data_IF_859811444065
#
_entry.id   IF_859811444065
#
_cell.length_a   1.000
_cell.length_b   1.000
_cell.length_c   1.000
_cell.angle_alpha   90.00
_cell.angle_beta   90.00
_cell.angle_gamma   90.00
#
_symmetry.space_group_name_H-M   'P 1'
#
loop_
_entity.id
_entity.type
_entity.pdbx_description
1 polymer ?
#
# COMPACT_ATOMS: atom_id res chain seq x y z
N UNK A 1 -1.55 19.53 21.61
CA UNK A 1 -1.82 19.01 21.44
C UNK A 1 -2.08 18.90 20.48
N UNK A 2 -1.99 18.33 19.76
CA UNK A 2 -2.24 17.97 18.79
C UNK A 2 -2.50 18.42 18.53
N UNK A 3 -2.61 18.51 17.00
CA UNK A 3 -3.23 18.90 16.47
C UNK A 3 -2.80 18.01 15.52
N UNK A 4 -2.65 17.07 15.68
CA UNK A 4 -2.49 15.82 14.77
C UNK A 4 -3.49 14.79 14.35
N UNK A 5 -4.73 15.23 15.10
CA UNK A 5 -5.84 14.81 14.60
C UNK A 5 -5.76 15.00 12.67
N UNK A 6 -5.59 15.89 12.08
CA UNK A 6 -5.90 16.26 10.95
C UNK A 6 -4.70 15.29 9.99
N UNK A 7 -3.45 15.95 10.99
CA UNK A 7 -2.08 14.91 9.99
C UNK A 7 -2.61 13.12 9.90
N UNK A 8 -3.15 12.39 11.18
CA UNK A 8 -3.46 11.33 11.32
C UNK A 8 -4.53 10.94 9.96
N UNK A 9 -5.58 11.78 9.85
CA UNK A 9 -6.58 12.00 9.18
C UNK A 9 -5.93 11.85 7.27
N UNK A 10 -5.16 12.50 7.25
CA UNK A 10 -4.49 12.41 6.02
C UNK A 10 -3.31 11.23 5.84
N UNK A 11 -2.78 10.78 7.25
CA UNK A 11 -2.31 9.31 6.78
C UNK A 11 -2.90 8.14 6.25
N UNK A 12 -4.73 8.10 6.96
CA UNK A 12 -5.40 6.80 6.70
C UNK A 12 -6.11 7.15 5.67
N UNK A 13 -5.88 8.30 5.08
CA UNK A 13 -7.06 9.10 3.51
C UNK A 13 -6.32 7.60 2.98
N UNK A 14 -6.78 6.79 2.14
CA UNK A 14 -6.63 5.71 1.72
C UNK A 14 -7.42 5.85 0.00
N UNK A 15 -6.38 6.11 -1.20
CA UNK A 15 -7.02 6.24 -2.64
C UNK A 15 -6.63 4.90 -3.11
N UNK A 16 -7.96 4.93 -3.72
CA UNK A 16 -8.23 3.96 -4.88
C UNK A 16 -7.15 3.73 -6.30
N UNK A 17 -6.67 2.28 -6.23
CA UNK A 17 -6.26 2.10 -7.42
C UNK A 17 -6.69 1.75 -8.43
N UNK A 18 -7.18 2.48 -10.21
CA UNK A 18 -7.63 2.32 -10.48
C UNK A 18 -6.84 1.79 -11.89
N UNK A 19 -6.85 0.68 -12.14
CA UNK A 19 -5.88 0.03 -12.99
C UNK A 19 -5.06 -0.78 -11.84
N UNK A 20 -3.93 -1.03 -12.60
CA UNK A 20 -2.86 -2.26 -12.05
C UNK A 20 -1.47 -0.99 -11.20
N UNK A 21 -1.65 -1.37 -10.16
CA UNK A 21 -0.22 -0.83 -9.47
C UNK A 21 0.07 -2.47 -8.53
N UNK A 22 1.51 -2.64 -8.94
CA UNK A 22 2.12 -3.64 -8.41
C UNK A 22 3.54 -3.68 -7.73
N UNK A 23 3.75 -4.30 -6.98
CA UNK A 23 4.69 -4.45 -5.81
C UNK A 23 5.18 -5.74 -5.84
N UNK A 24 5.93 -5.65 -4.88
CA UNK A 24 7.30 -6.93 -4.33
C UNK A 24 7.02 -6.92 -2.86
N UNK A 25 7.07 -8.58 -2.00
CA UNK A 25 6.85 -8.99 -0.92
C UNK A 25 7.64 -9.74 -0.57
N UNK A 26 8.41 -10.01 0.52
CA UNK A 26 8.67 -11.32 0.50
C UNK A 26 9.37 -11.48 -0.42
N UNK A 27 10.86 -11.89 -0.66
CA UNK A 27 11.93 -12.39 -1.52
C UNK A 27 11.17 -12.52 -2.75
N UNK A 28 10.39 -11.32 -3.49
CA UNK A 28 10.72 -11.20 -5.20
C UNK A 28 8.96 -11.72 -5.18
N UNK A 29 8.43 -11.96 -4.14
CA UNK A 29 6.92 -12.53 -4.32
C UNK A 29 5.94 -11.03 -5.05
N UNK A 30 4.93 -11.57 -5.99
CA UNK A 30 4.40 -10.63 -6.29
C UNK A 30 2.98 -9.33 -5.80
N UNK A 31 2.62 -8.50 -5.98
CA UNK A 31 1.23 -8.40 -5.17
C UNK A 31 0.51 -6.91 -6.03
N UNK A 32 -0.74 -6.87 -6.66
CA UNK A 32 -1.50 -6.00 -6.21
C UNK A 32 -1.53 -4.99 -5.37
N UNK A 33 -1.36 -3.93 -5.67
CA UNK A 33 -1.92 -2.52 -4.54
C UNK A 33 -3.09 -1.94 -5.29
N UNK A 34 -3.75 -2.18 -4.17
CA UNK A 34 -5.33 -2.06 -4.60
C UNK A 34 -6.07 -0.68 -3.86
N UNK A 35 -5.26 0.18 -2.82
CA UNK A 35 -5.56 1.32 -1.74
C UNK A 35 -4.22 1.64 -1.60
N UNK A 36 -3.76 2.52 -1.43
CA UNK A 36 -2.46 3.49 -0.90
C UNK A 36 -3.08 4.38 -0.24
N UNK A 37 -2.36 4.88 1.16
CA UNK A 37 -2.36 6.10 1.66
C UNK A 37 -1.03 6.57 2.21
N UNK A 38 -0.88 7.63 2.81
CA UNK A 38 0.38 7.63 3.45
C UNK A 38 1.06 6.82 4.30
N UNK A 39 0.35 6.24 4.97
CA UNK A 39 0.78 5.43 5.99
C UNK A 39 0.46 3.76 5.73
N UNK A 40 0.10 3.15 4.58
CA UNK A 40 -0.06 2.17 4.28
C UNK A 40 -0.60 1.89 3.25
N UNK A 41 -0.78 0.74 2.80
CA UNK A 41 -1.85 0.07 1.56
C UNK A 41 -2.14 -0.97 2.11
N UNK A 42 -3.32 -1.66 0.50
CA UNK A 42 -3.62 -2.32 0.88
C UNK A 42 -3.98 -3.24 -0.45
N UNK A 43 -3.19 -4.74 -0.01
CA UNK A 43 -2.66 -5.53 -1.05
C UNK A 43 -3.18 -6.49 -1.90
N UNK A 44 -3.28 -6.80 -2.93
CA UNK A 44 -3.79 -8.83 -3.00
C UNK A 44 -2.89 -9.35 -2.94
N UNK A 45 -2.54 -10.49 -2.63
CA UNK A 45 -1.66 -11.31 -2.82
C UNK A 45 -2.75 -12.67 -3.27
N UNK A 46 -1.57 -13.74 -3.92
CA UNK A 46 -2.38 -14.93 -3.90
C UNK A 46 -1.76 -16.18 -2.80
N UNK A 47 -0.88 -15.74 -1.75
CA UNK A 47 -0.79 -16.41 -0.42
C UNK A 47 -1.38 -15.26 0.32
N UNK A 48 -1.44 -16.01 1.82
CA UNK A 48 -1.78 -15.33 2.99
C UNK A 48 -0.46 -14.70 4.00
N UNK A 49 -0.73 -13.37 4.17
CA UNK A 49 0.55 -12.73 5.19
C UNK A 49 0.26 -13.10 6.55
N UNK A 50 0.97 -13.18 7.16
CA UNK A 50 1.07 -13.33 8.55
C UNK A 50 0.69 -12.38 9.55
N UNK A 51 -0.59 -12.20 10.39
CA UNK A 51 -0.57 -10.75 10.89
C UNK A 51 0.48 -10.35 11.87
N UNK A 52 1.02 -8.96 12.35
CA UNK A 52 1.99 -8.45 12.58
C UNK A 52 3.13 -8.82 12.17
N UNK A 53 3.33 -9.33 10.99
CA UNK A 53 4.84 -9.86 10.59
C UNK A 53 4.86 -8.54 9.76
N UNK A 54 6.35 -8.41 9.81
CA UNK A 54 7.31 -7.28 8.99
C UNK A 54 7.96 -7.89 8.02
N UNK A 55 7.85 -6.91 6.74
CA UNK A 55 8.57 -7.32 5.43
C UNK A 55 8.87 -6.45 4.81
N UNK A 56 10.18 -6.34 4.26
CA UNK A 56 10.36 -5.42 3.06
C UNK A 56 9.28 -5.21 1.67
N UNK A 57 8.82 -4.21 1.56
CA UNK A 57 8.24 -4.33 0.64
C UNK A 57 8.45 -3.11 -0.70
N UNK A 58 8.78 -3.50 -2.14
CA UNK A 58 8.67 -3.05 -2.85
C UNK A 58 7.68 -2.40 -3.68
N UNK A 59 7.25 -1.32 -3.90
CA UNK A 59 6.24 -0.29 -4.37
C UNK A 59 6.95 0.27 -6.00
N UNK A 60 6.10 0.06 -6.67
CA UNK A 60 6.65 0.70 -8.13
C UNK A 60 5.64 1.24 -8.40
N UNK A 61 6.17 3.08 -7.79
CA UNK A 61 4.84 4.10 -8.18
C UNK A 61 5.53 5.01 -9.36
N UNK A 62 4.72 4.43 -10.72
CA UNK A 62 4.87 5.53 -11.74
C UNK A 62 6.88 4.80 -11.99
N UNK A 63 7.34 6.17 -12.47
CA UNK A 63 8.43 5.93 -12.79
C UNK A 63 9.82 5.49 -11.57
N UNK A 64 9.06 5.36 -10.39
CA UNK A 64 10.36 5.07 -9.09
C UNK A 64 9.51 4.32 -8.60
N UNK A 65 10.65 3.47 -8.09
CA UNK A 65 10.26 2.49 -6.93
C UNK A 65 11.23 2.21 -5.72
N UNK A 66 10.05 2.42 -4.69
CA UNK A 66 10.83 2.44 -3.21
C UNK A 66 10.60 0.85 -2.68
N UNK A 67 11.94 1.06 -1.56
CA UNK A 67 11.62 -0.44 -0.61
C UNK A 67 11.40 0.51 0.71
N UNK A 68 10.70 -0.09 1.49
CA UNK A 68 9.98 0.16 2.59
C UNK A 68 9.69 -1.25 3.53
N UNK A 69 9.86 -1.04 4.96
CA UNK A 69 9.64 -1.83 5.36
C UNK A 69 7.70 -1.69 5.76
N UNK A 70 7.28 -2.92 5.87
CA UNK A 70 5.48 -3.33 6.33
C UNK A 70 5.54 -3.70 7.44
N UNK A 71 4.17 -4.09 8.07
CA UNK A 71 3.63 -4.08 9.11
C UNK A 71 2.58 -4.90 9.00
N UNK A 72 1.97 -5.82 8.65
CA UNK A 72 0.62 -6.55 8.60
C UNK A 72 -0.47 -6.74 9.53
N UNK A 73 -0.98 -5.65 9.01
CA UNK A 73 -2.27 -4.70 10.15
C UNK A 73 -3.60 -6.24 10.05
N UNK A 74 -3.77 -6.78 9.27
CA UNK A 74 -4.71 -7.22 8.55
C UNK A 74 -4.70 -8.22 7.54
N UNK A 75 -5.19 -9.49 7.12
CA UNK A 75 -5.45 -10.30 6.07
C UNK A 75 -6.67 -11.31 6.12
N UNK A 76 -7.22 -11.01 4.93
CA UNK A 76 -8.50 -11.80 4.41
C UNK A 76 -8.57 -12.14 3.35
N UNK A 77 -9.11 -13.87 3.16
CA UNK A 77 -9.31 -13.80 1.93
C UNK A 77 -10.71 -13.04 1.05
N UNK A 78 -10.05 -12.58 0.02
CA UNK A 78 -11.23 -11.36 -0.61
C UNK A 78 -11.64 -12.62 -1.79
N UNK A 79 -11.43 -13.26 -2.06
CA UNK A 79 -11.56 -14.31 -3.38
C UNK A 79 -11.51 -15.42 -3.25
N UNK A 80 -12.71 -16.18 -4.09
CA UNK A 80 -11.85 -17.74 -3.91
C UNK A 80 -13.07 -18.02 -5.07
N UNK A 81 -12.10 -18.55 -5.87
CA UNK A 81 -12.98 -19.21 -7.11
C UNK A 81 -12.44 -20.80 -7.51
N UNK A 82 -12.92 -21.22 -8.61
CA UNK A 82 -12.33 -22.51 -8.82
C UNK A 82 -11.02 -23.02 -8.36
N UNK A 83 -10.19 -22.26 -8.58
CA UNK A 83 -8.35 -22.47 -8.86
C UNK A 83 -8.13 -21.78 -8.52
N UNK A 84 -8.17 -20.49 -7.59
CA UNK A 84 -7.37 -19.84 -6.51
C UNK A 84 -7.68 -19.70 -5.15
N UNK A 85 -7.34 -18.60 -4.68
CA UNK A 85 -7.48 -17.97 -3.74
C UNK A 85 -6.74 -16.81 -3.33
N UNK A 86 -7.61 -16.04 -3.30
CA UNK A 86 -6.45 -14.31 -2.94
C UNK A 86 -7.20 -13.43 -1.94
N UNK A 87 -5.93 -13.16 -1.18
CA UNK A 87 -5.92 -12.78 0.16
C UNK A 87 -5.79 -10.86 -0.48
N UNK A 88 -6.49 -10.26 0.82
CA UNK A 88 -6.23 -9.02 0.24
C UNK A 88 -5.76 -8.77 2.23
N UNK A 89 -4.69 -7.77 2.21
CA UNK A 89 -3.69 -7.39 3.64
C UNK A 89 -4.15 -6.17 3.62
N UNK A 90 -3.84 -5.30 4.70
CA UNK A 90 -3.51 -4.23 5.06
C UNK A 90 -2.04 -4.10 5.35
N UNK A 91 -1.34 -3.19 4.73
CA UNK A 91 0.10 -3.16 5.31
C UNK A 91 0.50 -1.64 6.19
N UNK A 92 0.83 -1.62 7.29
CA UNK A 92 1.71 -0.26 7.67
C UNK A 92 2.89 0.00 7.26
N UNK A 93 3.34 1.23 6.29
CA UNK A 93 4.06 1.36 6.66
C UNK A 93 5.31 1.78 8.20
N UNK A 94 6.05 1.55 7.76
CA UNK A 94 7.36 1.73 9.11
C UNK A 94 8.31 2.29 9.06
N UNK A 95 7.77 4.09 9.77
CA UNK A 95 8.84 4.52 9.45
C UNK A 95 9.59 5.21 8.56
N UNK A 96 8.81 4.86 7.54
CA UNK A 96 9.88 5.56 5.86
C UNK A 96 10.40 6.40 5.94
N UNK A 97 11.70 6.61 5.22
CA UNK A 97 12.38 8.11 5.64
C UNK A 97 11.75 8.86 4.35
N UNK A 98 12.30 10.02 5.25
CA UNK A 98 11.17 11.00 4.58
C UNK A 98 11.53 11.16 2.50
N UNK A 99 12.91 10.63 2.20
CA UNK A 99 12.71 10.65 0.68
C UNK A 99 11.21 9.71 0.47
N UNK A 100 11.42 8.38 1.21
CA UNK A 100 10.04 7.48 0.41
C UNK A 100 8.91 8.02 0.82
N UNK A 101 8.83 8.60 1.79
CA UNK A 101 7.86 9.40 2.49
C UNK A 101 7.40 10.59 1.20
N UNK A 102 8.49 10.80 0.87
CA UNK A 102 8.11 12.00 -0.14
C UNK A 102 7.37 11.33 -1.65
N UNK A 103 8.33 10.40 -2.17
CA UNK A 103 7.25 9.09 -3.36
C UNK A 103 6.30 9.19 -3.16
N UNK A 104 5.79 8.41 -1.88
CA UNK A 104 4.68 8.12 -1.70
C UNK A 104 3.75 9.70 -1.90
N UNK A 105 3.89 10.44 -1.35
CA UNK A 105 2.78 11.63 -1.09
C UNK A 105 2.47 12.15 -2.35
N UNK A 106 3.88 11.96 -3.43
CA UNK A 106 3.85 12.95 -4.46
C UNK A 106 3.32 11.56 -5.72
N UNK A 107 3.03 10.46 -5.61
CA UNK A 107 2.16 9.67 -5.93
C UNK A 107 1.22 9.86 -5.47
N UNK A 108 0.82 9.64 -4.62
CA UNK A 108 -0.57 9.81 -4.27
C UNK A 108 -1.12 11.48 -4.47
N UNK A 109 -0.63 12.34 -4.53
CA UNK A 109 -1.31 13.93 -4.66
C UNK A 109 -1.05 13.72 -6.99
N UNK A 110 -0.27 13.17 -7.63
CA UNK A 110 -0.68 12.87 -8.71
C UNK A 110 -2.11 12.25 -9.10
N UNK A 111 -2.47 11.40 -8.62
CA UNK A 111 -3.23 10.52 -8.60
C UNK A 111 -4.49 11.18 -8.13
N UNK A 112 -4.41 11.95 -7.29
CA UNK A 112 -5.71 12.88 -6.90
C UNK A 112 -6.15 13.88 -7.66
N UNK A 113 -4.98 14.67 -8.31
CA UNK A 113 -4.56 15.79 -9.57
C UNK A 113 -5.62 15.28 -10.88
N UNK A 114 -5.27 13.83 -11.53
CA UNK A 114 -5.82 13.27 -12.13
C UNK A 114 -7.29 12.94 -12.15
N UNK A 115 -7.49 12.43 -10.72
CA UNK A 115 -8.80 12.09 -10.82
C UNK A 115 -9.38 13.17 -10.57
N UNK A 116 -9.11 15.08 -10.00
CA UNK A 116 -10.10 15.96 -9.79
C UNK A 116 -10.05 16.25 -11.80
N UNK A 117 -9.10 16.43 -12.23
CA UNK A 117 -9.24 17.10 -13.86
C UNK A 117 -10.00 15.95 -14.57
N UNK A 118 -10.25 14.91 -14.05
CA UNK A 118 -10.96 14.21 -15.02
C UNK A 118 -12.67 14.25 -15.27
#
# INVERSE_FOLDING_TARGET
MSDTGDDDKRDRERIEILGELHGEVMVFQPLSIKEISRGGCLVETSFPLHLNSLHDIRLTLGEQSVVLKGRVAHCRISDVDQESVHYKSGVEFIEPSERIRGVIVDFIEAIRAGTSGG
#
